data_IF_611827675235
#
_entry.id   IF_611827675235
#
_cell.length_a   1.000
_cell.length_b   1.000
_cell.length_c   1.000
_cell.angle_alpha   90.00
_cell.angle_beta   90.00
_cell.angle_gamma   90.00
#
_symmetry.space_group_name_H-M   'P 1'
#
loop_
_entity.id
_entity.type
_entity.pdbx_description
1 polymer ?
#
# COMPACT_ATOMS: atom_id res chain seq x y z
N UNK A 1 -9.57 2.90 -2.26
CA UNK A 1 -8.61 3.50 -2.79
C UNK A 1 -8.30 3.74 -4.10
N UNK A 2 -7.35 5.27 -4.45
CA UNK A 2 -6.96 5.50 -6.04
C UNK A 2 -5.46 4.58 -6.02
N UNK A 3 -4.75 3.66 -6.86
CA UNK A 3 -3.33 3.64 -6.90
C UNK A 3 -2.63 3.94 -8.80
N UNK A 4 -1.86 3.84 -8.55
CA UNK A 4 -1.01 4.11 -10.12
C UNK A 4 0.37 3.20 -9.93
N UNK A 5 0.71 2.92 -11.27
CA UNK A 5 1.96 1.70 -11.50
C UNK A 5 3.55 3.03 -11.53
N UNK A 6 3.95 2.64 -11.18
CA UNK A 6 5.49 3.22 -10.83
C UNK A 6 6.32 2.94 -12.02
N UNK A 7 6.22 0.91 -11.97
CA UNK A 7 7.39 0.78 -12.92
C UNK A 7 6.86 -1.28 -12.84
N UNK A 8 7.59 -1.34 -13.55
CA UNK A 8 7.71 -3.08 -14.00
C UNK A 8 9.12 -3.57 -13.18
N UNK A 9 9.34 -4.41 -12.72
CA UNK A 9 10.64 -5.17 -12.75
C UNK A 9 10.50 -6.65 -12.79
N UNK A 10 11.79 -7.25 -12.89
CA UNK A 10 11.59 -9.01 -13.43
C UNK A 10 12.66 -9.09 -11.93
N UNK A 11 11.91 -9.93 -11.29
CA UNK A 11 12.53 -11.20 -10.10
C UNK A 11 12.37 -12.18 -10.16
N UNK A 12 13.46 -13.15 -10.41
CA UNK A 12 13.55 -14.33 -10.47
C UNK A 12 12.46 -14.62 -11.54
N UNK A 13 12.27 -14.02 -12.57
CA UNK A 13 12.15 -14.39 -13.99
C UNK A 13 10.41 -14.33 -13.99
N UNK A 14 9.47 -13.31 -12.97
CA UNK A 14 8.23 -12.87 -12.68
C UNK A 14 8.70 -11.44 -12.76
N UNK A 15 7.40 -10.67 -13.91
CA UNK A 15 7.19 -9.54 -13.64
C UNK A 15 6.50 -8.46 -12.44
N UNK A 16 7.08 -8.17 -11.52
CA UNK A 16 6.65 -7.56 -10.61
C UNK A 16 6.24 -6.14 -10.89
N UNK A 17 4.83 -6.19 -10.43
CA UNK A 17 4.10 -4.41 -10.94
C UNK A 17 4.11 -3.76 -9.67
N UNK A 18 4.87 -2.45 -9.66
CA UNK A 18 4.95 -1.76 -8.56
C UNK A 18 4.12 -0.69 -8.48
N UNK A 19 3.40 -0.63 -7.31
CA UNK A 19 2.06 0.66 -7.81
C UNK A 19 2.50 1.98 -6.05
N UNK A 20 1.61 2.59 -6.04
CA UNK A 20 1.63 3.49 -4.78
C UNK A 20 0.11 3.52 -4.67
N UNK A 21 0.02 3.87 -3.61
CA UNK A 21 -1.35 4.32 -3.22
C UNK A 21 -1.35 6.11 -3.07
N UNK A 22 -2.56 6.62 -3.79
CA UNK A 22 -2.50 7.77 -4.01
C UNK A 22 -2.97 8.44 -3.53
N UNK A 23 -4.84 7.81 -3.08
CA UNK A 23 -5.78 8.55 -2.30
C UNK A 23 -6.89 7.57 -1.61
N UNK A 24 -6.91 7.75 -0.41
CA UNK A 24 -8.17 7.12 0.00
C UNK A 24 -9.36 7.72 -0.01
N UNK A 25 -10.40 6.55 -0.44
CA UNK A 25 -12.02 7.36 -0.65
C UNK A 25 -12.86 6.70 0.52
N UNK A 26 -14.25 7.01 0.79
CA UNK A 26 -15.35 6.46 1.34
C UNK A 26 -16.28 5.51 0.39
N UNK A 27 -17.39 4.95 1.00
CA UNK A 27 -18.39 4.91 0.10
C UNK A 27 -19.48 5.22 -0.75
N UNK A 28 -19.38 6.96 -0.50
CA UNK A 28 -19.78 7.90 -0.89
C UNK A 28 -18.95 8.90 -2.00
N UNK A 29 -17.69 8.12 -2.33
CA UNK A 29 -16.21 8.62 -2.93
C UNK A 29 -16.03 9.90 -2.89
N UNK A 30 -16.11 10.65 -1.51
CA UNK A 30 -15.41 11.62 -0.55
C UNK A 30 -14.46 11.27 -0.29
N UNK A 31 -13.13 12.06 -0.55
CA UNK A 31 -11.39 11.78 -0.24
C UNK A 31 -11.55 12.05 1.16
N UNK A 32 -10.76 10.97 1.89
CA UNK A 32 -10.85 10.79 3.45
C UNK A 32 -9.37 11.18 3.81
N UNK A 33 -8.59 10.34 2.78
CA UNK A 33 -7.27 10.73 2.52
C UNK A 33 -6.02 10.77 1.79
N UNK A 34 -5.13 11.61 1.55
CA UNK A 34 -4.07 11.82 0.54
C UNK A 34 -2.79 11.44 1.10
N UNK A 35 -2.24 10.85 -0.13
CA UNK A 35 -0.76 9.99 0.55
C UNK A 35 -0.12 11.13 0.03
N UNK A 36 0.98 11.62 0.64
CA UNK A 36 1.96 12.80 0.86
C UNK A 36 3.23 12.68 -0.17
N UNK A 37 3.13 12.68 -1.65
CA UNK A 37 3.94 11.78 -3.11
C UNK A 37 4.92 12.94 -3.19
N UNK A 38 5.60 12.81 -3.89
CA UNK A 38 6.39 13.81 -4.36
C UNK A 38 5.33 14.54 -5.90
N UNK A 39 5.67 15.51 -6.16
CA UNK A 39 5.07 16.03 -7.49
C UNK A 39 5.34 14.86 -9.06
N UNK A 40 6.15 14.49 -8.95
CA UNK A 40 5.99 13.28 -10.13
C UNK A 40 5.41 12.10 -9.88
N UNK A 41 5.22 11.54 -8.77
CA UNK A 41 4.55 10.57 -8.27
C UNK A 41 2.76 10.84 -8.35
N UNK A 42 2.55 11.85 -7.87
CA UNK A 42 1.42 12.26 -7.88
C UNK A 42 0.70 12.82 -9.35
N UNK A 43 1.86 12.77 -10.98
CA UNK A 43 1.59 12.93 -12.00
C UNK A 43 1.53 11.83 -12.79
N UNK A 44 1.26 10.54 -12.17
CA UNK A 44 1.18 9.45 -12.93
C UNK A 44 0.59 9.17 -13.32
N UNK A 45 0.71 8.49 -14.81
CA UNK A 45 -0.86 8.14 -15.76
C UNK A 45 -1.64 7.15 -14.87
N UNK A 46 -2.95 6.66 -15.43
CA UNK A 46 -2.80 5.90 -14.83
C UNK A 46 -3.45 5.02 -13.43
N UNK A 47 -4.61 6.08 -12.66
CA UNK A 47 -4.98 5.46 -11.97
C UNK A 47 -6.27 4.61 -12.04
N UNK A 48 -5.71 3.41 -11.03
CA UNK A 48 -6.77 2.40 -10.45
C UNK A 48 -7.53 2.51 -9.44
N UNK A 49 -8.27 1.65 -9.16
CA UNK A 49 -9.18 1.74 -8.01
C UNK A 49 -9.04 0.37 -6.99
N UNK A 50 -8.69 0.42 -6.11
CA UNK A 50 -8.60 -1.01 -5.24
C UNK A 50 -9.55 -0.85 -3.71
N UNK A 51 -9.71 -1.14 -3.11
CA UNK A 51 -10.69 -1.68 -2.13
C UNK A 51 -10.12 -1.82 -1.35
N UNK A 52 -10.57 -1.19 0.30
CA UNK A 52 -10.27 -1.05 1.41
C UNK A 52 -11.26 -1.43 2.66
N UNK A 53 -10.52 -1.88 3.80
CA UNK A 53 -10.80 -1.76 5.14
C UNK A 53 -10.53 -1.68 5.94
N UNK A 54 -10.65 -1.03 7.18
CA UNK A 54 -9.96 -0.25 8.17
C UNK A 54 -10.66 -1.87 9.56
N UNK A 55 -9.65 -2.59 9.96
CA UNK A 55 -10.09 -3.10 11.62
C UNK A 55 -9.44 -2.14 13.04
N UNK A 56 -10.18 -2.65 13.72
CA UNK A 56 -10.10 -1.75 15.12
C UNK A 56 -8.96 -2.69 15.96
N UNK A 57 -8.58 -3.79 15.41
CA UNK A 57 -7.66 -4.92 15.75
C UNK A 57 -7.12 -5.62 14.81
N UNK A 58 -5.43 -5.52 14.89
CA UNK A 58 -4.47 -6.64 13.91
C UNK A 58 -5.54 -7.78 13.80
N UNK A 59 -5.48 -8.84 13.19
CA UNK A 59 -5.91 -9.77 12.53
C UNK A 59 -4.85 -10.78 12.91
N UNK A 60 -4.95 -11.21 14.40
CA UNK A 60 -3.39 -11.63 14.78
C UNK A 60 -3.80 -12.19 16.32
N UNK A 61 -3.81 -13.95 16.13
CA UNK A 61 -3.71 -14.09 17.57
C UNK A 61 -2.37 -15.01 18.28
N UNK A 62 -1.94 -15.15 19.03
CA UNK A 62 -0.49 -15.27 19.85
C UNK A 62 0.39 -14.83 19.24
N UNK A 63 0.31 -13.56 18.68
CA UNK A 63 1.51 -13.24 17.53
C UNK A 63 1.27 -13.86 15.91
N UNK A 64 0.61 -14.09 15.72
CA UNK A 64 0.14 -15.10 14.70
C UNK A 64 -0.90 -14.54 13.40
N UNK A 65 -0.92 -14.33 12.31
CA UNK A 65 -1.68 -13.67 11.22
C UNK A 65 -2.87 -14.97 11.44
N UNK A 66 -4.23 -14.46 11.69
CA UNK A 66 -4.78 -15.54 11.73
C UNK A 66 -5.90 -15.60 10.08
N UNK A 67 -5.68 -14.69 9.43
CA UNK A 67 -6.16 -14.64 8.01
C UNK A 67 -5.26 -15.86 7.04
N UNK A 68 -5.77 -16.86 6.61
CA UNK A 68 -5.01 -18.09 5.93
C UNK A 68 -5.31 -17.94 3.91
N UNK A 69 -7.25 -17.90 4.16
CA UNK A 69 -7.97 -17.90 3.24
C UNK A 69 -9.36 -17.01 3.25
N UNK A 70 -10.12 -16.99 2.30
CA UNK A 70 -11.07 -16.22 2.13
C UNK A 70 -12.40 -16.33 3.42
N UNK A 71 -12.64 -17.63 3.68
CA UNK A 71 -13.18 -17.69 5.00
C UNK A 71 -12.61 -16.88 6.10
N UNK A 72 -11.75 -17.26 6.29
CA UNK A 72 -11.03 -16.28 7.78
C UNK A 72 -11.46 -14.84 7.32
N UNK A 73 -10.86 -14.62 6.26
CA UNK A 73 -11.35 -12.72 5.53
C UNK A 73 -13.20 -12.43 6.05
N UNK A 74 -13.59 -13.28 5.69
CA UNK A 74 -15.25 -12.95 5.73
C UNK A 74 -15.31 -12.65 6.64
N UNK A 75 -14.91 -13.91 7.92
CA UNK A 75 -15.25 -13.89 9.29
C UNK A 75 -14.95 -12.71 9.73
N UNK A 76 -13.83 -12.34 9.63
CA UNK A 76 -13.25 -10.70 10.02
C UNK A 76 -13.84 -9.56 9.77
N UNK A 77 -14.23 -9.66 8.52
CA UNK A 77 -15.07 -8.20 7.97
C UNK A 77 -16.34 -8.15 7.49
N UNK A 78 -16.80 -9.30 7.99
CA UNK A 78 -18.52 -9.47 7.76
C UNK A 78 -18.63 -9.50 5.87
N UNK A 79 -19.72 -10.24 6.47
CA UNK A 79 -20.38 -10.63 4.72
C UNK A 79 -20.94 -9.34 3.96
N UNK A 80 -21.12 -8.11 4.74
CA UNK A 80 -21.45 -7.27 3.79
C UNK A 80 -20.88 -6.65 3.07
N UNK A 81 -19.21 -6.39 3.73
CA UNK A 81 -18.07 -6.01 2.39
C UNK A 81 -17.71 -7.17 1.55
N UNK A 82 -18.15 -8.30 1.61
CA UNK A 82 -17.94 -9.71 0.59
C UNK A 82 -19.04 -8.78 -0.43
N UNK A 83 -20.27 -8.79 0.00
CA UNK A 83 -21.59 -8.32 -0.59
C UNK A 83 -20.65 -7.38 -2.15
N UNK A 84 -20.85 -6.06 -0.96
CA UNK A 84 -19.84 -5.05 -1.69
C UNK A 84 -19.20 -5.14 -3.29
N UNK A 85 -17.79 -6.26 -2.62
CA UNK A 85 -16.77 -6.39 -3.32
C UNK A 85 -17.29 -6.98 -4.62
N UNK A 86 -18.27 -8.10 -4.46
CA UNK A 86 -19.13 -8.78 -5.75
C UNK A 86 -19.72 -8.12 -6.37
N UNK A 87 -20.65 -6.73 -5.63
CA UNK A 87 -21.63 -6.13 -6.78
C UNK A 87 -20.45 -5.15 -7.25
N UNK A 88 -18.80 -4.51 -6.67
CA UNK A 88 -18.26 -3.21 -7.82
C UNK A 88 -18.12 -4.42 -8.53
N UNK A 89 -17.64 -6.09 -8.63
CA UNK A 89 -16.79 -6.40 -9.43
C UNK A 89 -18.08 -7.07 -10.96
N UNK A 90 -19.21 -7.22 -10.45
CA UNK A 90 -20.06 -7.45 -11.07
C UNK A 90 -20.31 -5.95 -12.42
N UNK A 91 -20.66 -4.69 -11.32
CA UNK A 91 -21.26 -3.70 -12.03
C UNK A 91 -20.12 -2.89 -12.52
N UNK A 92 -18.96 -2.97 -11.87
CA UNK A 92 -17.80 -2.34 -13.32
C UNK A 92 -16.58 -2.87 -14.06
N UNK A 93 -17.32 -2.71 -15.36
CA UNK A 93 -17.00 -3.29 -16.53
C UNK A 93 -14.90 -2.77 -16.80
N UNK A 94 -15.04 -1.88 -16.27
CA UNK A 94 -13.22 -1.03 -16.21
C UNK A 94 -12.44 -1.98 -15.19
N UNK A 95 -13.30 -3.10 -14.52
CA UNK A 95 -12.70 -3.93 -13.54
C UNK A 95 -12.37 -5.32 -14.35
N UNK A 96 -12.96 -5.11 -15.05
CA UNK A 96 -13.05 -6.97 -15.87
C UNK A 96 -11.70 -7.10 -16.48
N UNK A 97 -11.08 -8.43 -16.08
CA UNK A 97 -9.85 -8.96 -16.57
C UNK A 97 -8.16 -8.36 -15.67
N UNK A 98 -8.66 -7.34 -14.63
CA UNK A 98 -8.08 -6.95 -13.95
C UNK A 98 -7.75 -7.28 -12.62
N UNK A 99 -6.96 -8.12 -11.99
CA UNK A 99 -6.57 -8.16 -10.69
C UNK A 99 -7.06 -6.89 -9.71
N UNK A 100 -8.04 -7.12 -8.10
CA UNK A 100 -8.53 -5.85 -7.81
C UNK A 100 -7.57 -6.08 -6.55
N UNK A 101 -6.81 -4.66 -6.01
CA UNK A 101 -6.08 -4.99 -4.56
C UNK A 101 -6.92 -4.56 -3.86
N UNK A 102 -7.13 -5.18 -2.77
CA UNK A 102 -8.11 -5.27 -1.53
C UNK A 102 -6.95 -5.25 -0.20
N UNK A 103 -6.99 -3.70 0.40
CA UNK A 103 -6.14 -3.30 1.51
C UNK A 103 -6.97 -3.48 2.56
N UNK A 104 -6.21 -4.23 3.60
CA UNK A 104 -6.85 -4.53 4.72
C UNK A 104 -5.85 -3.50 5.82
N UNK A 105 -6.28 -2.47 6.59
CA UNK A 105 -5.45 -1.38 7.45
C UNK A 105 -6.06 -2.08 8.57
N UNK A 106 -4.80 -2.16 10.27
CA UNK A 106 -4.93 -2.39 11.19
C UNK A 106 -4.33 -1.56 12.14
N UNK A 107 -4.31 -0.91 13.60
CA UNK A 107 -3.76 -0.07 14.21
C UNK A 107 -2.80 -0.99 14.79
N UNK A 108 -1.27 -0.63 14.58
CA UNK A 108 -0.14 -1.92 15.63
C UNK A 108 0.46 -1.01 16.71
N UNK A 109 0.40 0.46 16.63
CA UNK A 109 0.67 1.19 17.56
C UNK A 109 -0.16 2.53 17.34
N UNK A 110 -0.51 3.51 18.43
CA UNK A 110 -1.30 4.70 18.23
C UNK A 110 -0.46 5.68 17.35
N UNK A 111 0.58 5.39 16.65
CA UNK A 111 1.35 6.32 15.47
C UNK A 111 1.36 5.63 14.00
N UNK A 112 1.06 4.23 14.58
CA UNK A 112 1.67 3.18 13.23
C UNK A 112 0.09 2.60 12.65
N UNK A 113 -0.10 2.44 11.45
CA UNK A 113 -1.10 2.16 10.87
C UNK A 113 -0.12 0.65 10.02
N UNK A 114 0.01 -0.41 9.89
CA UNK A 114 -0.02 -1.35 9.11
C UNK A 114 -1.14 -1.84 7.92
N UNK A 115 -0.82 -2.02 6.96
CA UNK A 115 -1.86 -2.21 5.56
C UNK A 115 -1.21 -3.72 5.35
N UNK A 116 -1.82 -4.84 4.99
CA UNK A 116 -1.51 -6.14 3.99
C UNK A 116 -2.49 -5.85 2.85
N UNK A 117 -1.82 -6.67 1.44
CA UNK A 117 -2.88 -6.64 0.39
C UNK A 117 -3.16 -7.73 0.02
N UNK A 118 -4.81 -8.24 0.41
CA UNK A 118 -4.79 -9.30 -0.75
C UNK A 118 -5.36 -9.04 -2.06
N UNK A 119 -4.89 -9.86 -3.34
CA UNK A 119 -4.70 -9.75 -4.29
C UNK A 119 -6.40 -10.54 -4.96
N UNK A 120 -7.69 -10.03 -5.57
CA UNK A 120 -8.73 -10.58 -6.09
C UNK A 120 -8.41 -10.97 -7.11
N UNK A 121 -8.16 -11.91 -7.36
CA UNK A 121 -8.08 -12.22 -8.93
C UNK A 121 -9.30 -12.90 -9.71
N UNK A 122 -9.48 -12.05 -10.83
CA UNK A 122 -10.41 -12.34 -11.20
C UNK A 122 -11.19 -13.40 -12.28
N UNK A 123 -12.28 -14.40 -11.85
CA UNK A 123 -12.47 -15.69 -12.47
C UNK A 123 -12.34 -16.92 -11.16
N UNK A 124 -11.80 -16.56 -10.13
CA UNK A 124 -11.46 -17.21 -8.98
C UNK A 124 -12.28 -16.49 -7.69
N UNK A 125 -12.94 -15.20 -7.83
CA UNK A 125 -14.03 -14.71 -7.25
C UNK A 125 -15.41 -15.23 -7.38
N UNK A 126 -15.73 -16.03 -6.32
CA UNK A 126 -17.06 -16.89 -6.56
C UNK A 126 -18.44 -15.87 -7.12
N UNK A 127 -18.10 -15.74 -8.13
CA UNK A 127 -19.48 -14.92 -8.99
C UNK A 127 -20.39 -15.56 -9.44
N UNK A 128 -20.24 -16.58 -9.26
CA UNK A 128 -21.10 -18.23 -10.17
C UNK A 128 -22.17 -18.69 -8.60
N UNK A 129 -21.36 -18.38 -7.62
CA UNK A 129 -21.58 -19.44 -6.21
C UNK A 129 -22.64 -18.28 -5.51
N UNK A 130 -23.11 -17.10 -5.94
CA UNK A 130 -24.40 -16.26 -5.48
C UNK A 130 -25.33 -16.82 -5.86
N UNK A 131 -26.34 -17.97 -5.37
CA UNK A 131 -27.38 -18.03 -5.41
C UNK A 131 -28.53 -17.72 -4.52
N UNK A 132 -28.80 -17.27 -4.38
CA UNK A 132 -30.33 -17.28 -3.49
C UNK A 132 -29.68 -16.61 -1.80
N UNK A 133 -29.30 -15.83 -1.01
CA UNK A 133 -29.30 -15.09 0.20
C UNK A 133 -27.97 -15.85 0.54
N UNK A 134 -26.77 -16.56 -0.29
CA UNK A 134 -25.57 -17.16 0.39
C UNK A 134 -24.66 -16.69 -0.44
N UNK A 135 -23.69 -15.88 0.39
CA UNK A 135 -22.88 -15.27 -0.07
C UNK A 135 -21.46 -16.17 -0.67
N UNK A 136 -21.49 -17.19 -0.14
CA UNK A 136 -20.51 -18.40 0.02
C UNK A 136 -21.01 -19.68 -0.43
N UNK A 137 -20.94 -20.19 -1.36
CA UNK A 137 -21.17 -21.66 -1.59
C UNK A 137 -19.96 -22.30 -2.55
N UNK A 138 -19.44 -22.55 -2.34
CA UNK A 138 -18.79 -22.96 -3.42
C UNK A 138 -16.99 -23.27 -2.88
N UNK A 139 -15.96 -23.87 -3.29
CA UNK A 139 -14.60 -24.12 -2.91
C UNK A 139 -13.69 -23.01 -2.58
N UNK A 140 -14.35 -22.21 -3.43
CA UNK A 140 -13.51 -20.88 -3.38
C UNK A 140 -13.48 -20.14 -1.77
N UNK A 141 -13.93 -20.11 -0.96
CA UNK A 141 -13.77 -19.67 0.67
C UNK A 141 -12.85 -20.62 1.40
N UNK A 142 -12.77 -21.71 1.14
CA UNK A 142 -10.96 -22.47 1.29
C UNK A 142 -10.03 -22.38 0.22
N UNK A 143 -10.45 -21.60 -0.41
CA UNK A 143 -8.63 -21.40 -1.38
C UNK A 143 -8.06 -20.45 -0.34
N UNK A 144 -6.68 -20.35 -0.54
CA UNK A 144 -5.49 -19.40 -0.58
C UNK A 144 -5.97 -18.00 -0.63
N UNK A 145 -5.16 -16.90 0.10
CA UNK A 145 -5.05 -15.69 -0.39
C UNK A 145 -3.93 -15.30 -1.18
N UNK A 146 -4.05 -15.17 -2.71
CA UNK A 146 -2.67 -14.32 -2.74
C UNK A 146 -2.14 -13.29 -2.23
N UNK A 147 -1.44 -12.70 -1.61
CA UNK A 147 -0.76 -12.00 -0.50
C UNK A 147 -0.21 -11.20 -1.84
N UNK A 148 -0.02 -9.79 -1.69
CA UNK A 148 1.17 -8.57 -1.84
C UNK A 148 2.09 -8.49 -1.17
N UNK A 149 2.99 -7.42 -1.33
CA UNK A 149 4.10 -7.11 -0.45
C UNK A 149 3.83 -5.20 -0.56
N UNK A 150 3.66 -5.00 1.14
CA UNK A 150 3.36 -3.91 0.83
C UNK A 150 4.17 -3.03 1.85
N UNK A 151 4.98 -1.87 1.54
CA UNK A 151 6.08 -1.45 1.89
C UNK A 151 5.27 0.43 2.89
N UNK A 152 5.55 0.20 3.83
CA UNK A 152 5.64 2.19 4.82
C UNK A 152 6.63 2.77 4.16
N UNK A 153 6.08 3.92 3.48
CA UNK A 153 7.04 4.80 2.74
C UNK A 153 6.90 6.46 3.26
N UNK A 154 6.35 6.13 4.08
CA UNK A 154 6.04 7.85 5.22
C UNK A 154 7.53 8.10 5.72
N UNK A 155 7.45 9.26 5.59
CA UNK A 155 8.41 10.02 6.20
C UNK A 155 9.08 9.47 7.78
N UNK A 156 8.31 9.13 8.70
CA UNK A 156 8.62 9.03 9.77
C UNK A 156 8.65 7.64 9.91
N UNK A 157 8.42 6.81 9.38
CA UNK A 157 8.45 4.89 9.07
C UNK A 157 10.01 5.16 8.80
N UNK A 158 10.01 5.91 7.85
CA UNK A 158 11.76 5.50 6.90
C UNK A 158 12.85 6.37 7.63
N UNK A 159 12.78 7.11 7.87
CA UNK A 159 13.67 7.78 8.78
C UNK A 159 13.53 7.45 10.31
N UNK A 160 12.48 7.16 11.13
CA UNK A 160 11.84 7.16 12.63
C UNK A 160 13.14 6.68 13.54
N UNK A 161 14.30 5.81 13.62
CA UNK A 161 14.83 5.47 13.79
C UNK A 161 16.54 6.17 13.68
N UNK A 162 16.71 6.50 13.00
CA UNK A 162 17.76 7.47 12.08
C UNK A 162 17.87 9.00 12.01
N UNK A 163 16.62 9.32 12.67
CA UNK A 163 16.05 10.80 12.26
C UNK A 163 16.85 11.57 13.34
N UNK A 164 17.40 12.81 12.63
CA UNK A 164 17.87 13.69 13.57
C UNK A 164 16.59 14.74 13.77
N UNK A 165 17.44 15.47 14.71
CA UNK A 165 16.49 17.09 15.56
C UNK A 165 15.72 17.53 14.23
N UNK A 166 14.43 17.76 14.56
CA UNK A 166 13.36 18.43 13.81
C UNK A 166 13.96 19.67 13.07
N UNK A 167 14.94 20.66 13.68
CA UNK A 167 15.45 21.39 13.38
C UNK A 167 16.61 21.52 12.75
N UNK A 168 17.15 20.20 12.27
CA UNK A 168 18.33 20.11 11.31
C UNK A 168 17.94 19.28 10.00
N UNK A 169 16.59 18.89 10.45
CA UNK A 169 16.65 17.83 9.12
C UNK A 169 15.11 18.69 8.44
N UNK A 170 14.71 19.62 9.07
CA UNK A 170 14.18 21.08 8.60
C UNK A 170 15.01 22.10 7.40
N UNK A 171 16.06 22.35 8.03
CA UNK A 171 16.94 22.90 7.13
C UNK A 171 17.45 22.82 6.27
N UNK A 172 18.08 24.06 5.51
CA UNK A 172 18.77 24.00 4.19
C UNK A 172 20.61 23.86 5.08
N UNK A 173 21.09 22.42 3.80
CA UNK A 173 22.24 22.23 4.31
C UNK A 173 23.29 22.68 2.71
N UNK A 174 24.38 23.29 3.06
CA UNK A 174 25.11 23.42 1.95
C UNK A 174 26.05 22.43 2.33
N UNK A 175 26.47 21.88 1.02
CA UNK A 175 27.84 21.09 1.61
C UNK A 175 28.64 21.24 0.06
N UNK A 176 29.83 21.78 1.06
CA UNK A 176 31.23 22.24 -0.05
C UNK A 176 32.08 21.30 -0.22
N UNK A 177 32.50 20.90 -1.16
CA UNK A 177 33.17 19.74 -1.66
C UNK A 177 32.62 18.48 -1.19
N UNK A 178 32.69 17.20 -2.37
CA UNK A 178 32.14 15.86 -2.19
C UNK A 178 32.85 15.13 -2.85
N UNK A 179 34.34 15.56 -2.25
CA UNK A 179 34.90 14.20 -2.12
C UNK A 179 34.83 13.07 -1.22
N UNK A 180 35.65 12.35 -0.92
CA UNK A 180 35.29 10.92 0.04
C UNK A 180 34.57 11.48 1.22
N UNK A 181 34.86 12.84 1.85
CA UNK A 181 34.01 12.80 2.97
C UNK A 181 32.75 13.56 2.66
N UNK A 182 33.23 14.76 1.84
CA UNK A 182 31.95 15.22 1.72
C UNK A 182 30.54 14.43 0.98
N UNK A 183 31.26 13.52 0.41
CA UNK A 183 30.00 12.01 0.11
C UNK A 183 29.08 11.66 0.68
N UNK A 184 30.40 11.53 2.01
CA UNK A 184 29.93 10.31 3.07
C UNK A 184 28.69 11.20 3.88
N UNK A 185 29.21 12.60 4.20
CA UNK A 185 28.23 13.34 5.26
C UNK A 185 26.76 13.50 4.28
N UNK A 186 27.10 14.25 3.27
CA UNK A 186 25.69 13.96 2.00
C UNK A 186 24.57 12.98 2.48
N UNK A 187 25.61 11.84 2.46
CA UNK A 187 24.74 10.48 2.26
C UNK A 187 24.05 10.32 3.77
N UNK A 188 25.09 10.81 4.54
CA UNK A 188 24.63 10.71 6.50
C UNK A 188 23.65 11.54 6.37
N UNK A 189 23.41 12.76 6.20
CA UNK A 189 22.67 13.25 6.42
C UNK A 189 20.84 13.03 5.39
N UNK A 190 21.39 12.89 4.13
CA UNK A 190 19.63 12.41 3.36
C UNK A 190 19.30 11.23 4.50
N UNK A 191 20.41 10.30 4.59
CA UNK A 191 20.06 8.96 5.46
C UNK A 191 18.89 9.55 6.87
N UNK A 192 19.43 10.64 7.22
CA UNK A 192 19.16 10.91 8.93
C UNK A 192 17.68 11.69 8.39
N UNK A 193 17.22 12.05 7.27
CA UNK A 193 15.78 12.59 7.20
C UNK A 193 15.83 14.25 6.63
N UNK A 194 16.97 14.40 6.49
CA UNK A 194 17.62 16.12 5.67
C UNK A 194 16.78 15.77 4.18
N UNK A 195 15.89 16.83 4.08
CA UNK A 195 15.14 16.88 2.86
C UNK A 195 15.39 17.90 1.93
N UNK A 196 16.48 18.88 2.22
CA UNK A 196 17.20 20.48 1.74
C UNK A 196 18.69 19.77 1.62
N UNK A 197 19.30 19.68 0.48
CA UNK A 197 20.78 19.55 0.49
C UNK A 197 21.39 20.25 -0.55
N UNK A 198 21.82 21.26 -0.31
CA UNK A 198 22.92 21.53 -1.77
C UNK A 198 24.23 21.09 -1.96
N UNK A 199 24.93 21.23 -2.80
CA UNK A 199 26.24 20.07 -2.81
C UNK A 199 26.63 21.41 -4.17
N UNK A 200 27.90 21.58 -3.89
CA UNK A 200 28.55 22.28 -4.60
C UNK A 200 29.86 21.56 -4.52
N UNK A 201 30.95 21.29 -5.86
CA UNK A 201 31.83 20.61 -5.58
C UNK A 201 33.02 21.25 -6.98
N UNK A 202 34.07 21.35 -6.75
CA UNK A 202 34.87 21.96 -8.04
C UNK A 202 35.23 21.22 -8.96
N UNK A 203 35.13 19.98 -8.65
CA UNK A 203 35.51 18.85 -9.60
C UNK A 203 34.28 18.00 -10.42
N UNK A 204 34.09 18.88 -11.59
CA UNK A 204 33.42 18.16 -12.52
C UNK A 204 33.81 17.44 -13.70
#
# INVERSE_FOLDING_TARGET
>A
FEYSQINNGLYYDKVIFNHVIQEFRDSSSKKVAECKWSSSVKQLPHKNIGIYVFLDNPPASMGKFIINNWADLESLIGKDVFTFLYGVQKNNSKLKGNPIPFLIGYRISEKEIHWQVAILEIGKFPIESYKEDKVWKGGFADEDITWGITKNCSYDYFFGRGKLAEKITKSKILIIGVGAIGSMVATTFARCGCTSIDVVDHDI
#
